data_IF_366067570162
#
_entry.id   IF_366067570162
#
_cell.length_a   1.000
_cell.length_b   1.000
_cell.length_c   1.000
_cell.angle_alpha   90.00
_cell.angle_beta   90.00
_cell.angle_gamma   90.00
#
_symmetry.space_group_name_H-M   'P 1'
#
loop_
_entity.id
_entity.type
_entity.pdbx_description
1 polymer ?
#
# COMPACT_ATOMS: atom_id res chain seq x y z
N UNK A 1 12.65 6.61 -20.88
CA UNK A 1 14.05 6.76 -21.18
C UNK A 1 14.98 7.82 -20.57
N UNK A 2 15.40 7.34 -19.61
CA UNK A 2 15.89 9.00 -18.78
C UNK A 2 17.60 9.28 -19.28
N UNK A 3 17.36 10.50 -19.56
CA UNK A 3 19.19 11.22 -20.14
C UNK A 3 19.18 11.60 -18.93
N UNK A 4 20.72 11.93 -18.63
CA UNK A 4 20.65 12.61 -17.78
C UNK A 4 22.35 12.95 -18.22
N UNK A 5 22.56 14.15 -17.74
CA UNK A 5 23.51 15.09 -18.46
C UNK A 5 25.05 15.31 -17.15
N UNK A 6 25.89 14.96 -17.58
CA UNK A 6 26.68 14.72 -16.40
C UNK A 6 28.13 15.34 -16.37
N UNK A 7 27.92 16.11 -17.94
CA UNK A 7 28.68 17.39 -18.11
C UNK A 7 27.94 17.98 -19.79
N UNK A 8 28.39 19.20 -19.82
CA UNK A 8 28.04 19.86 -21.39
C UNK A 8 28.35 19.15 -22.53
N UNK A 9 29.09 18.06 -22.76
CA UNK A 9 29.39 17.38 -24.05
C UNK A 9 28.95 15.79 -23.60
N UNK A 10 28.81 15.35 -22.67
CA UNK A 10 28.45 14.13 -22.14
C UNK A 10 26.98 13.98 -21.59
N UNK A 11 25.92 13.02 -22.56
CA UNK A 11 25.31 12.40 -22.07
C UNK A 11 25.15 11.31 -22.00
N UNK A 12 24.70 10.64 -20.66
CA UNK A 12 24.54 9.02 -20.33
C UNK A 12 23.10 8.59 -20.64
N UNK A 13 23.21 7.63 -21.47
CA UNK A 13 21.62 6.82 -21.29
C UNK A 13 21.30 5.89 -20.41
N UNK A 14 20.23 5.96 -19.57
CA UNK A 14 19.98 4.63 -18.93
C UNK A 14 18.89 4.26 -19.92
N UNK A 15 19.31 2.78 -19.96
CA UNK A 15 18.21 1.80 -20.52
C UNK A 15 17.21 1.69 -18.90
N UNK A 16 16.65 2.02 -18.77
CA UNK A 16 15.23 2.03 -18.08
C UNK A 16 14.48 0.72 -18.63
N UNK A 17 15.01 -0.55 -17.74
CA UNK A 17 14.55 -1.69 -18.65
C UNK A 17 13.51 -1.70 -17.67
N UNK A 18 12.02 -2.05 -18.10
CA UNK A 18 10.81 -2.05 -18.11
C UNK A 18 11.68 -3.49 -16.38
N UNK A 19 10.71 -2.78 -15.25
CA UNK A 19 11.11 -3.36 -14.39
C UNK A 19 10.39 -4.55 -14.17
N UNK A 20 11.45 -5.94 -14.34
CA UNK A 20 10.35 -6.70 -14.55
C UNK A 20 9.75 -7.62 -12.87
N UNK A 21 8.65 -7.80 -12.39
CA UNK A 21 8.67 -7.83 -11.46
C UNK A 21 9.21 -9.17 -10.86
N UNK A 22 9.71 -8.64 -8.95
CA UNK A 22 10.73 -9.75 -8.55
C UNK A 22 10.24 -11.04 -8.51
N UNK A 23 10.50 -12.08 -8.85
CA UNK A 23 10.36 -13.47 -8.83
C UNK A 23 9.15 -13.93 -7.64
N UNK A 24 9.40 -13.72 -6.52
CA UNK A 24 8.37 -13.55 -5.89
C UNK A 24 6.82 -13.38 -5.80
N UNK A 25 7.06 -12.07 -6.51
CA UNK A 25 5.48 -11.36 -7.03
C UNK A 25 5.00 -12.30 -8.02
N UNK A 26 6.11 -13.08 -8.99
CA UNK A 26 5.64 -13.53 -10.45
C UNK A 26 4.95 -15.02 -9.79
N UNK A 27 5.57 -15.51 -8.62
CA UNK A 27 4.91 -16.45 -8.16
C UNK A 27 3.72 -16.89 -7.14
N UNK A 28 3.33 -15.65 -6.63
CA UNK A 28 2.23 -15.34 -5.98
C UNK A 28 1.27 -15.15 -6.65
N UNK A 29 1.60 -14.38 -7.88
CA UNK A 29 0.49 -14.09 -9.11
C UNK A 29 -0.13 -15.20 -9.45
N UNK A 30 0.94 -16.27 -10.25
CA UNK A 30 0.79 -17.42 -10.55
C UNK A 30 0.32 -18.47 -9.41
N UNK A 31 0.16 -18.29 -8.01
CA UNK A 31 -0.67 -19.28 -7.09
C UNK A 31 -1.65 -19.05 -7.30
N UNK A 32 -1.66 -17.71 -6.89
CA UNK A 32 -3.47 -17.00 -7.26
C UNK A 32 -3.84 -16.90 -8.21
N UNK A 33 -3.33 -16.73 -9.20
CA UNK A 33 -4.05 -16.83 -10.73
C UNK A 33 -4.83 -18.53 -11.21
N UNK A 34 -4.05 -19.37 -10.39
CA UNK A 34 -3.82 -20.69 -10.49
C UNK A 34 -3.46 -20.99 -12.17
N UNK A 35 -1.87 -20.40 -12.26
CA UNK A 35 -1.52 -20.23 -13.67
C UNK A 35 -2.12 -19.70 -14.94
N UNK A 36 -3.17 -18.75 -14.38
CA UNK A 36 -3.85 -18.23 -15.20
C UNK A 36 -2.85 -16.90 -15.83
N UNK A 37 -3.17 -16.59 -17.32
CA UNK A 37 -2.40 -15.16 -17.53
C UNK A 37 -3.13 -13.64 -17.02
N UNK A 38 -4.37 -14.07 -16.01
CA UNK A 38 -5.03 -12.62 -15.11
C UNK A 38 -5.64 -13.01 -14.24
N UNK A 39 -5.52 -12.18 -13.19
CA UNK A 39 -6.38 -12.50 -11.98
C UNK A 39 -7.54 -11.47 -11.79
N UNK A 40 -8.50 -12.80 -11.12
CA UNK A 40 -9.81 -11.98 -11.40
C UNK A 40 -10.13 -11.66 -9.82
N UNK A 41 -11.43 -10.50 -9.58
CA UNK A 41 -11.18 -9.92 -8.37
C UNK A 41 -11.52 -11.43 -7.00
N UNK A 42 -12.04 -12.54 -7.37
CA UNK A 42 -12.18 -13.53 -6.06
C UNK A 42 -10.76 -14.12 -5.90
N UNK A 43 -10.40 -14.12 -6.95
CA UNK A 43 -9.04 -14.74 -6.85
C UNK A 43 -7.56 -13.23 -5.80
N UNK A 44 -7.52 -12.39 -6.13
CA UNK A 44 -7.78 -11.17 -5.51
C UNK A 44 -7.79 -11.18 -4.06
N UNK A 45 -8.91 -11.35 -3.37
CA UNK A 45 -9.81 -11.03 -2.32
C UNK A 45 -9.06 -13.03 -1.20
N UNK A 46 -8.92 -13.91 -2.50
CA UNK A 46 -8.38 -14.91 -1.62
C UNK A 46 -6.73 -14.59 -0.93
N UNK A 47 -5.85 -13.88 -2.31
CA UNK A 47 -4.61 -13.62 -1.62
C UNK A 47 -4.89 -12.17 -0.66
N UNK A 48 -5.52 -11.48 -0.71
CA UNK A 48 -5.86 -10.63 0.34
C UNK A 48 -5.96 -10.96 1.40
N UNK A 49 -7.06 -11.97 1.66
CA UNK A 49 -7.28 -12.53 3.00
C UNK A 49 -6.06 -13.40 3.56
N UNK A 50 -5.80 -14.12 2.74
CA UNK A 50 -4.78 -15.38 3.05
C UNK A 50 -3.28 -14.59 3.63
N UNK A 51 -2.64 -13.50 2.76
CA UNK A 51 -1.10 -12.94 2.68
C UNK A 51 -1.53 -11.76 3.39
N UNK A 52 -2.48 -10.91 3.70
CA UNK A 52 -2.24 -9.04 3.65
C UNK A 52 -2.98 -9.61 5.33
N UNK A 53 -4.41 -10.45 5.53
CA UNK A 53 -5.17 -10.48 6.80
C UNK A 53 -6.47 -9.92 6.64
N UNK A 54 -6.71 -9.06 5.21
CA UNK A 54 -7.84 -8.40 5.17
C UNK A 54 -8.73 -9.20 4.21
N UNK A 55 -9.91 -8.72 4.66
CA UNK A 55 -11.13 -9.32 4.37
C UNK A 55 -12.12 -8.41 3.92
N UNK A 56 -12.13 -8.32 2.55
CA UNK A 56 -12.54 -7.54 1.65
C UNK A 56 -12.81 -7.85 0.24
N UNK A 57 -13.84 -7.20 -0.35
CA UNK A 57 -13.91 -7.90 -2.12
C UNK A 57 -12.91 -7.15 -2.98
N UNK A 58 -11.92 -7.88 -3.45
CA UNK A 58 -11.15 -8.03 -4.36
C UNK A 58 -11.81 -7.51 -5.50
N UNK A 59 -13.05 -7.40 -6.02
CA UNK A 59 -13.94 -6.91 -7.39
C UNK A 59 -13.32 -5.67 -6.97
N UNK A 60 -14.00 -4.78 -6.20
CA UNK A 60 -14.03 -3.39 -6.10
C UNK A 60 -12.53 -2.56 -5.99
N UNK A 61 -11.15 -3.70 -5.89
CA UNK A 61 -9.89 -3.16 -5.91
C UNK A 61 -9.38 -3.49 -7.39
N UNK A 62 -9.88 -4.42 -8.16
CA UNK A 62 -9.77 -4.93 -9.55
C UNK A 62 -10.41 -3.70 -9.96
N UNK A 63 -11.96 -3.26 -10.33
CA UNK A 63 -11.72 -2.91 -10.59
C UNK A 63 -11.16 -0.77 -10.41
N UNK A 64 -10.97 -0.24 -9.21
CA UNK A 64 -10.53 0.56 -9.07
C UNK A 64 -8.92 0.77 -9.71
N UNK A 65 -8.18 -0.54 -9.41
CA UNK A 65 -6.85 -0.79 -10.59
C UNK A 65 -6.74 0.05 -11.61
N UNK A 66 -8.13 -1.41 -12.87
CA UNK A 66 -7.98 -0.74 -14.01
C UNK A 66 -8.67 0.39 -14.12
N UNK A 67 -9.32 0.77 -13.52
CA UNK A 67 -9.68 2.56 -13.38
C UNK A 67 -8.93 3.75 -13.61
N UNK A 68 -7.68 3.17 -13.09
CA UNK A 68 -6.85 4.27 -12.46
C UNK A 68 -5.70 3.90 -13.73
N UNK A 69 -5.40 2.71 -14.02
CA UNK A 69 -4.22 2.66 -14.71
C UNK A 69 -4.42 2.45 -16.73
N UNK A 70 -5.86 1.81 -16.76
CA UNK A 70 -6.26 1.64 -18.44
C UNK A 70 -7.55 2.56 -18.60
N UNK A 71 -7.21 3.63 -18.83
CA UNK A 71 -8.49 4.20 -19.08
C UNK A 71 -9.13 4.45 -20.52
N UNK A 72 -8.67 3.77 -21.07
CA UNK A 72 -9.13 3.03 -22.38
C UNK A 72 -9.96 1.86 -22.49
N UNK A 73 -9.39 0.77 -22.02
CA UNK A 73 -10.00 -0.80 -22.08
C UNK A 73 -10.53 -0.58 -20.34
N UNK A 74 -10.96 -0.05 -19.59
CA UNK A 74 -11.74 0.03 -18.37
C UNK A 74 -12.96 -0.76 -18.49
N UNK A 75 -13.95 -0.74 -19.42
CA UNK A 75 -15.02 -1.56 -20.01
C UNK A 75 -15.11 -2.84 -20.33
N UNK A 76 -13.71 -3.38 -20.94
CA UNK A 76 -13.44 -4.37 -21.22
C UNK A 76 -12.58 -5.57 -20.42
N UNK A 77 -11.84 -4.48 -19.50
CA UNK A 77 -10.79 -5.52 -18.75
C UNK A 77 -11.49 -5.60 -17.37
N UNK A 78 -11.88 -7.11 -16.78
CA UNK A 78 -12.28 -6.83 -15.31
C UNK A 78 -11.65 -7.93 -14.81
N UNK A 79 -9.72 -7.69 -14.99
CA UNK A 79 -8.84 -8.73 -14.53
C UNK A 79 -7.97 -8.41 -14.71
N UNK A 80 -6.86 -8.96 -13.31
CA UNK A 80 -5.77 -7.92 -13.18
C UNK A 80 -4.57 -9.18 -14.48
N UNK A 81 -3.81 -8.38 -14.78
CA UNK A 81 -2.13 -9.02 -15.24
C UNK A 81 -1.35 -8.97 -14.38
N UNK A 82 -0.27 -9.42 -14.36
CA UNK A 82 1.03 -9.41 -13.68
C UNK A 82 1.20 -8.46 -13.18
N UNK A 83 1.54 -7.13 -14.56
CA UNK A 83 1.78 -5.89 -14.18
C UNK A 83 1.06 -5.02 -13.63
N UNK A 84 -0.41 -5.15 -13.02
CA UNK A 84 -1.75 -4.66 -12.29
C UNK A 84 -1.25 -5.19 -11.44
N UNK A 85 -1.44 -6.59 -10.76
CA UNK A 85 -1.04 -6.91 -9.40
C UNK A 85 0.45 -6.79 -9.32
N UNK A 86 1.20 -6.53 -10.03
CA UNK A 86 2.64 -5.45 -9.35
C UNK A 86 2.56 -4.21 -9.14
N UNK A 87 1.39 -3.71 -9.91
CA UNK A 87 1.34 -2.34 -9.52
C UNK A 87 0.53 -1.92 -8.34
N UNK A 88 -0.48 -2.99 -7.99
CA UNK A 88 -1.28 -2.60 -6.70
C UNK A 88 -0.44 -2.97 -5.42
N UNK A 89 0.45 -4.28 -5.41
CA UNK A 89 1.47 -4.26 -4.27
C UNK A 89 2.22 -2.78 -4.15
N UNK A 90 2.59 -2.31 -4.87
CA UNK A 90 3.00 -1.28 -4.51
C UNK A 90 2.71 0.11 -4.59
N UNK A 91 1.23 -0.11 -4.74
CA UNK A 91 0.43 1.42 -4.69
C UNK A 91 0.16 1.91 -3.38
N UNK A 92 0.93 3.35 -3.12
CA UNK A 92 0.64 4.14 -1.90
C UNK A 92 -0.64 3.90 -1.64
N UNK A 93 -1.91 4.42 -2.56
CA UNK A 93 -3.29 4.54 -2.05
C UNK A 93 -4.27 3.19 -2.06
N UNK A 94 -4.01 2.28 -2.93
CA UNK A 94 -4.96 0.54 -2.89
C UNK A 94 -4.23 -0.15 -1.92
N UNK A 95 -2.64 -0.06 -1.51
CA UNK A 95 -1.87 -0.92 -0.76
C UNK A 95 -1.41 -0.40 0.18
N UNK A 96 -1.58 0.70 0.91
CA UNK A 96 -1.07 1.19 1.84
C UNK A 96 0.21 0.76 2.53
N UNK A 97 1.31 0.75 3.05
CA UNK A 97 1.90 -0.44 3.77
C UNK A 97 1.42 0.13 5.63
N UNK A 98 0.81 1.05 5.96
CA UNK A 98 0.16 1.05 6.69
C UNK A 98 -1.08 1.45 6.69
N UNK A 99 -2.04 0.97 7.07
CA UNK A 99 -3.49 1.43 7.25
C UNK A 99 -3.91 3.17 7.78
N UNK A 100 -4.76 3.49 7.45
CA UNK A 100 -5.00 4.72 7.88
C UNK A 100 -5.89 4.45 9.07
N UNK A 101 -6.47 3.57 9.79
CA UNK A 101 -6.74 3.16 10.73
C UNK A 101 -5.78 3.06 11.74
N UNK A 102 -5.06 1.92 11.73
CA UNK A 102 -3.70 1.88 12.17
C UNK A 102 -2.94 2.88 12.74
N UNK A 103 -2.98 4.03 12.00
CA UNK A 103 -2.43 5.61 11.91
C UNK A 103 -3.04 6.35 13.07
N UNK A 104 -4.69 6.28 13.15
CA UNK A 104 -5.66 6.99 13.81
C UNK A 104 -5.31 5.99 14.64
N UNK A 105 -5.35 5.10 15.34
CA UNK A 105 -5.26 4.36 16.75
C UNK A 105 -4.03 4.52 17.44
N UNK A 106 -3.21 4.44 16.87
CA UNK A 106 -1.64 5.01 17.23
C UNK A 106 -1.72 6.38 17.76
N UNK A 107 -2.20 7.68 16.92
CA UNK A 107 -2.58 8.96 17.42
C UNK A 107 -3.45 8.94 18.85
N UNK A 108 -4.66 8.18 18.73
CA UNK A 108 -5.27 8.38 19.99
C UNK A 108 -4.88 8.15 20.71
N UNK A 109 -4.27 7.04 21.05
CA UNK A 109 -3.35 6.03 22.01
C UNK A 109 -2.46 7.08 22.86
N UNK A 110 -1.51 7.76 21.43
CA UNK A 110 -0.28 8.85 21.88
C UNK A 110 -1.47 9.95 22.55
N UNK A 111 -2.53 10.92 21.95
CA UNK A 111 -3.40 11.63 22.69
C UNK A 111 -3.46 11.33 24.13
N UNK A 112 -4.38 9.81 24.46
CA UNK A 112 -4.64 9.77 25.82
C UNK A 112 -3.58 9.44 26.72
N UNK A 113 -2.38 9.44 26.25
CA UNK A 113 -1.25 9.30 26.99
C UNK A 113 -0.89 9.95 27.55
N UNK A 114 -0.39 11.35 26.43
CA UNK A 114 -0.33 12.46 27.02
C UNK A 114 -1.34 13.33 27.82
N UNK A 115 -2.52 13.13 27.70
CA UNK A 115 -3.72 13.95 28.76
C UNK A 115 -3.54 13.26 30.13
N UNK A 116 -3.07 11.49 30.06
CA UNK A 116 -3.19 10.97 31.34
C UNK A 116 -1.98 11.72 32.28
N UNK A 117 -0.62 11.72 31.74
CA UNK A 117 0.41 12.23 32.13
C UNK A 117 0.62 14.01 32.44
N UNK A 118 -0.48 14.41 31.90
CA UNK A 118 -0.59 15.72 32.25
C UNK A 118 -1.93 15.95 33.72
N UNK A 119 -2.20 15.38 33.63
CA UNK A 119 -3.62 15.10 34.44
C UNK A 119 -2.98 14.49 35.87
N UNK A 120 -1.89 13.27 35.79
CA UNK A 120 -0.96 12.74 37.03
C UNK A 120 -0.06 14.06 37.16
N UNK A 121 0.39 15.11 36.33
CA UNK A 121 1.39 16.37 36.88
C UNK A 121 0.53 17.12 38.09
N UNK A 122 -0.71 17.37 37.27
CA UNK A 122 -1.39 18.22 37.89
C UNK A 122 -2.27 17.18 38.93
N UNK A 123 -2.06 16.91 39.57
CA UNK A 123 -2.19 15.63 40.77
C UNK A 123 -1.16 16.01 41.81
N UNK A 124 0.00 15.67 41.19
CA UNK A 124 1.27 15.43 42.01
C UNK A 124 1.27 17.12 42.45
N UNK A 125 1.68 18.00 41.32
CA UNK A 125 1.47 19.35 41.51
C UNK A 125 0.46 20.19 42.47
N UNK A 126 -0.88 19.39 42.89
CA UNK A 126 -1.11 19.66 43.86
C UNK A 126 -0.78 19.01 45.23
N UNK A 127 -0.73 18.52 45.43
CA UNK A 127 -0.39 17.64 46.07
C UNK A 127 0.56 18.32 46.78
N UNK A 128 1.84 18.84 45.86
CA UNK A 128 2.71 19.41 46.86
C UNK A 128 2.93 20.84 47.30
N UNK A 129 1.99 21.13 46.72
CA UNK A 129 1.53 22.66 47.32
C UNK A 129 0.74 22.58 48.30
N UNK A 130 -0.25 21.74 48.77
CA UNK A 130 -1.12 21.17 50.11
C UNK A 130 0.07 21.05 51.19
N UNK A 131 0.63 20.32 50.97
CA UNK A 131 1.83 20.09 51.84
C UNK A 131 3.12 20.68 52.22
N UNK A 132 2.95 22.25 52.01
CA UNK A 132 4.01 23.32 51.94
C UNK A 132 3.10 23.98 52.68
#
# INVERSE_FOLDING_TARGET
MANYRICVCFQRRFKVGEAVPPAEVRDLFNKYSEGGSHMNGNQLGRFMCEVQGENVEGEEVVEEVIQKRHHISRFARHNLSLDDFNHYLFSSHLNPPITSQAITFFIITLISFTNLLLYLGLIISNEIVERN
#
